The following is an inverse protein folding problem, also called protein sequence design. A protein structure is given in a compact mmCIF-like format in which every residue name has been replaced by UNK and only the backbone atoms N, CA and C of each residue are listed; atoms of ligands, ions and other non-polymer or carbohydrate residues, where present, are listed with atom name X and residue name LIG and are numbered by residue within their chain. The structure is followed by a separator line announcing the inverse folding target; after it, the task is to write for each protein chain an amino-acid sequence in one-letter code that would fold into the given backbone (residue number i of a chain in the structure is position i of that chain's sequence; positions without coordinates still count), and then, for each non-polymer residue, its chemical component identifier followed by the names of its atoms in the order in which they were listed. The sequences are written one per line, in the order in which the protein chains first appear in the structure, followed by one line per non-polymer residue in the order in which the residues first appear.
data_IF_736231061154
#
_entry.id   IF_736231061154
#
_cell.length_a   1.000
_cell.length_b   1.000
_cell.length_c   1.000
_cell.angle_alpha   90.00
_cell.angle_beta   90.00
_cell.angle_gamma   90.00
#
_symmetry.space_group_name_H-M   'P 1'
#
loop_
_entity.id
_entity.type
_entity.pdbx_description
1 polymer ?
#
# COMPACT_ATOMS: atom_id res chain seq x y z
N UNK A 1 -17.23 15.57 -34.46
CA UNK A 1 -15.94 15.29 -33.52
C UNK A 1 -15.99 15.16 -32.30
N UNK A 2 -15.51 13.65 -31.98
CA UNK A 2 -15.83 13.52 -30.28
C UNK A 2 -14.12 14.35 -29.64
N UNK A 3 -13.94 15.14 -29.18
CA UNK A 3 -13.29 15.60 -28.20
C UNK A 3 -12.26 14.44 -27.35
N UNK A 4 -11.07 13.97 -28.28
CA UNK A 4 -10.26 13.54 -27.44
C UNK A 4 -10.26 14.06 -25.47
N UNK A 5 -10.26 13.98 -24.55
CA UNK A 5 -9.60 14.42 -23.52
C UNK A 5 -8.65 14.25 -23.36
N UNK A 6 -8.09 15.22 -23.37
CA UNK A 6 -6.54 15.19 -22.99
C UNK A 6 -6.76 14.28 -21.72
N UNK A 7 -5.71 13.08 -21.84
CA UNK A 7 -5.31 12.11 -21.08
C UNK A 7 -4.26 13.56 -19.82
N UNK A 8 -4.72 14.62 -19.15
CA UNK A 8 -3.88 15.52 -17.98
C UNK A 8 -3.18 14.43 -17.87
N UNK A 9 -1.97 14.67 -17.90
CA UNK A 9 -0.77 13.46 -17.35
C UNK A 9 -0.47 13.94 -16.04
N UNK A 10 -1.29 12.10 -15.10
CA UNK A 10 -1.40 12.78 -13.75
C UNK A 10 0.08 12.69 -13.28
N UNK A 11 0.27 13.86 -12.89
CA UNK A 11 1.94 13.81 -11.76
C UNK A 11 1.54 13.04 -10.85
N UNK A 12 2.47 11.39 -10.84
CA UNK A 12 2.51 11.01 -10.02
C UNK A 12 3.82 11.39 -9.59
N UNK A 13 3.78 11.24 -7.79
CA UNK A 13 4.87 11.18 -7.09
C UNK A 13 5.52 9.93 -6.99
N UNK A 14 6.53 9.89 -8.14
CA UNK A 14 7.19 8.23 -8.01
C UNK A 14 8.22 8.05 -7.01
N UNK A 15 8.40 8.47 -6.03
CA UNK A 15 8.90 8.00 -4.59
C UNK A 15 7.36 7.40 -3.59
N UNK A 16 6.79 8.58 -3.52
CA UNK A 16 5.51 7.77 -2.94
C UNK A 16 5.30 6.54 -3.99
N UNK A 17 5.20 6.22 -4.98
CA UNK A 17 4.63 4.72 -5.50
C UNK A 17 5.56 3.78 -5.54
N UNK A 18 6.99 4.51 -5.85
CA UNK A 18 8.23 3.38 -5.06
C UNK A 18 8.20 2.67 -3.40
N UNK A 19 7.85 4.09 -2.29
CA UNK A 19 7.72 3.29 -1.33
C UNK A 19 6.50 2.16 -1.06
N UNK A 20 5.67 3.01 -1.68
CA UNK A 20 4.17 1.62 -1.74
C UNK A 20 3.87 0.16 -2.35
N UNK A 21 5.10 0.04 -3.21
CA UNK A 21 5.41 -0.93 -4.15
C UNK A 21 6.64 -1.83 -2.95
N UNK A 22 7.35 -1.17 -2.11
CA UNK A 22 8.28 -1.58 -1.26
C UNK A 22 7.69 -2.32 -0.03
N UNK A 23 6.31 -1.45 0.14
CA UNK A 23 5.43 -1.89 1.35
C UNK A 23 5.17 -3.16 0.86
N UNK A 24 4.24 -3.76 -0.67
CA UNK A 24 4.09 -4.45 -1.08
C UNK A 24 4.60 -5.58 -1.00
N UNK A 25 5.82 -5.45 -1.47
CA UNK A 25 6.83 -6.87 -1.40
C UNK A 25 7.00 -7.58 -0.40
N UNK A 26 7.38 -6.20 1.03
CA UNK A 26 7.87 -6.54 2.41
C UNK A 26 6.80 -7.13 2.70
N UNK A 27 4.98 -6.88 2.45
CA UNK A 27 4.39 -7.41 3.52
C UNK A 27 4.17 -8.91 3.10
N UNK A 28 4.07 -8.95 1.52
CA UNK A 28 3.28 -10.32 0.76
C UNK A 28 4.95 -11.97 0.85
N UNK A 29 6.38 -11.10 0.72
CA UNK A 29 7.18 -11.66 0.50
C UNK A 29 7.07 -12.95 1.91
N UNK A 30 6.50 -12.91 3.09
CA UNK A 30 6.55 -13.30 4.21
C UNK A 30 5.15 -13.58 4.51
N UNK A 31 4.11 -13.78 3.97
CA UNK A 31 2.52 -14.11 3.93
C UNK A 31 2.57 -15.84 3.49
N UNK A 32 3.14 -16.70 4.65
CA UNK A 32 2.47 -18.07 4.43
C UNK A 32 0.84 -18.07 4.12
N UNK A 33 0.77 -19.19 3.08
CA UNK A 33 -1.06 -19.42 2.90
C UNK A 33 -1.39 -20.11 4.08
N UNK A 34 -0.88 -20.68 4.94
CA UNK A 34 -1.44 -21.32 6.08
C UNK A 34 -1.86 -20.17 7.23
N UNK A 35 -1.51 -19.26 7.20
CA UNK A 35 -2.11 -18.14 8.08
C UNK A 35 -2.09 -17.07 7.75
N UNK A 36 -3.55 -16.30 7.36
CA UNK A 36 -3.65 -14.84 6.91
C UNK A 36 -3.24 -13.88 7.97
N UNK A 37 -1.93 -13.37 7.79
CA UNK A 37 -1.66 -11.89 8.86
C UNK A 37 -2.64 -11.13 8.42
N UNK A 38 -3.27 -10.78 8.75
CA UNK A 38 -4.70 -9.58 8.92
C UNK A 38 -3.81 -8.24 8.44
N UNK A 39 -2.86 -8.40 9.16
CA UNK A 39 -2.10 -6.58 9.46
C UNK A 39 -1.21 -6.53 7.96
N UNK A 40 -0.57 -7.29 7.68
CA UNK A 40 0.33 -7.34 6.49
C UNK A 40 -0.58 -7.44 4.97
N UNK A 41 -1.99 -8.22 5.08
CA UNK A 41 -2.83 -8.60 4.23
C UNK A 41 -3.65 -6.90 3.69
N UNK A 42 -3.60 -6.33 5.66
CA UNK A 42 -4.26 -5.23 5.07
C UNK A 42 -3.45 -3.77 4.69
N UNK A 43 -1.90 -4.08 5.05
CA UNK A 43 -1.31 -3.15 4.79
C UNK A 43 -0.96 -3.43 2.81
N UNK A 44 -0.75 -4.42 2.67
CA UNK A 44 -0.29 -5.06 1.21
C UNK A 44 -1.71 -4.30 0.29
N UNK A 45 -2.82 -4.39 0.72
CA UNK A 45 -4.16 -4.81 -0.11
C UNK A 45 -3.94 -3.12 -0.61
N UNK A 46 -3.92 -2.48 0.78
CA UNK A 46 -4.31 -0.79 1.04
C UNK A 46 -3.12 -0.38 -0.04
N UNK A 47 -2.21 -0.52 0.12
CA UNK A 47 -0.54 -0.21 -0.65
C UNK A 47 -0.94 -0.07 -2.20
N UNK A 48 -1.55 -1.48 -2.25
CA UNK A 48 -1.73 -1.73 -3.90
C UNK A 48 -3.08 -0.91 -4.57
N UNK A 49 -3.86 -0.66 -3.81
CA UNK A 49 -5.25 0.19 -4.16
C UNK A 49 -5.21 1.65 -4.16
N UNK A 50 -4.20 1.87 -3.11
CA UNK A 50 -3.38 3.03 -3.76
C UNK A 50 -2.87 3.71 -4.61
N UNK A 51 -1.68 3.20 -5.13
CA UNK A 51 -1.31 2.84 -6.49
C UNK A 51 -2.12 2.94 -7.60
N UNK A 52 -2.97 2.29 -7.58
CA UNK A 52 -3.78 1.82 -8.77
C UNK A 52 -4.71 3.28 -9.06
N UNK A 53 -4.92 4.22 -7.43
CA UNK A 53 -5.74 5.28 -7.37
C UNK A 53 -4.75 6.34 -7.85
N UNK A 54 -3.44 5.94 -7.35
CA UNK A 54 -2.60 7.59 -8.16
C UNK A 54 -2.22 7.36 -9.23
N UNK A 55 -2.30 6.30 -10.02
CA UNK A 55 -2.65 6.14 -11.38
C UNK A 55 -4.10 6.26 -12.02
N UNK A 56 -4.83 6.26 -11.60
CA UNK A 56 -6.33 6.80 -11.84
C UNK A 56 -6.36 8.19 -11.64
N UNK A 57 -5.63 9.04 -11.02
CA UNK A 57 -5.74 10.49 -11.13
C UNK A 57 -6.63 10.65 -9.93
N UNK A 58 -7.11 9.75 -8.89
CA UNK A 58 -7.67 9.69 -7.73
C UNK A 58 -6.97 9.78 -6.40
N UNK A 59 -5.89 11.09 -6.20
CA UNK A 59 -5.26 11.80 -5.55
C UNK A 59 -5.84 11.66 -4.05
N UNK A 60 -6.99 12.10 -4.03
CA UNK A 60 -7.33 11.76 -2.55
C UNK A 60 -7.53 10.47 -1.48
N UNK A 61 -7.93 9.52 -2.65
CA UNK A 61 -7.97 8.06 -2.66
C UNK A 61 -7.11 7.29 -2.33
N UNK A 62 -5.70 7.90 -2.89
CA UNK A 62 -4.86 6.77 -2.87
C UNK A 62 -3.94 7.32 -1.50
N UNK A 63 -4.10 8.51 -1.48
CA UNK A 63 -3.75 8.97 -0.03
C UNK A 63 -4.39 8.43 1.30
N UNK A 64 -5.80 8.40 1.36
CA UNK A 64 -6.21 7.45 2.59
C UNK A 64 -5.92 6.13 2.40
N UNK A 65 -5.82 5.38 1.56
CA UNK A 65 -5.50 4.22 0.89
C UNK A 65 -3.53 3.92 1.91
N UNK A 66 -3.12 5.19 1.30
CA UNK A 66 -1.76 5.14 1.55
C UNK A 66 -1.50 4.79 3.44
N UNK A 67 -2.01 6.34 3.72
CA UNK A 67 -2.21 5.77 5.42
C UNK A 67 -3.03 4.84 5.99
N UNK A 68 -4.40 4.52 5.59
CA UNK A 68 -3.88 2.60 5.73
C UNK A 68 -2.87 2.05 5.97
N UNK A 69 -2.36 1.60 4.48
CA UNK A 69 -1.14 0.91 4.23
C UNK A 69 -0.44 1.10 5.54
N UNK A 70 0.45 2.17 5.92
CA UNK A 70 1.27 2.11 6.63
C UNK A 70 0.46 2.04 8.22
N UNK A 71 -0.48 2.43 8.43
CA UNK A 71 -1.34 1.64 9.76
C UNK A 71 -1.18 0.59 10.01
N UNK A 72 -1.62 -0.30 9.16
CA UNK A 72 -1.42 -2.13 9.39
C UNK A 72 -0.06 -2.28 9.41
N UNK A 73 0.83 -1.83 8.55
CA UNK A 73 2.37 -2.22 8.83
C UNK A 73 2.97 -1.45 9.79
N UNK A 74 2.66 -0.69 10.47
CA UNK A 74 3.19 -0.40 12.04
C UNK A 74 2.09 -1.03 12.87
N UNK A 75 1.14 -1.70 12.76
CA UNK A 75 0.38 -2.52 13.68
C UNK A 75 1.09 -3.87 13.49
N UNK A 76 1.56 -4.72 12.48
CA UNK A 76 2.40 -5.82 12.26
C UNK A 76 4.17 -5.72 13.13
N UNK A 77 4.41 -4.36 12.24
CA UNK A 77 6.04 -4.26 12.93
C UNK A 77 5.76 -4.29 14.84
N UNK A 78 4.77 -3.66 15.35
CA UNK A 78 4.66 -3.72 17.22
C UNK A 78 4.50 -5.34 17.38
N UNK A 79 3.61 -5.58 16.84
CA UNK A 79 3.35 -7.58 17.04
C UNK A 79 4.45 -8.29 17.19
N UNK A 80 5.50 -8.23 16.12
CA UNK A 80 6.49 -8.82 15.98
C UNK A 80 7.36 -8.52 16.23
N UNK A 81 7.96 -7.06 17.19
CA UNK A 81 8.70 -6.54 18.21
C UNK A 81 8.83 -7.15 19.28
N UNK A 82 7.06 -7.33 19.94
CA UNK A 82 6.89 -7.86 20.94
C UNK A 82 6.92 -9.23 21.58
N UNK A 83 7.01 -9.75 20.36
CA UNK A 83 6.87 -11.27 19.67
C UNK A 83 8.27 -11.56 20.71
N UNK A 84 9.48 -11.12 19.53
CA UNK A 84 10.91 -11.21 19.63
C UNK A 84 11.43 -10.89 21.29
N UNK A 85 10.99 -9.89 21.58
CA UNK A 85 11.51 -8.99 23.18
C UNK A 85 10.67 -10.36 23.95
N UNK A 86 9.86 -11.26 23.87
CA UNK A 86 9.52 -11.93 24.87
C UNK A 86 9.72 -13.79 24.82
N UNK A 87 10.64 -14.03 23.52
CA UNK A 87 11.97 -15.30 23.27
C UNK A 87 12.76 -15.30 23.70
#
# INVERSE_FOLDING_TARGET
MKKTKNRDMVKIDRDEALALLDLVDESIRWSSVSMMDLDRYGAASNAMWALVNMIAGKQDVAKDLSKKAKKHYAVYCKKHEKKAKKS
#
